data_IF_813135363376
#
_entry.id   IF_813135363376
#
_cell.length_a   1.000
_cell.length_b   1.000
_cell.length_c   1.000
_cell.angle_alpha   90.00
_cell.angle_beta   90.00
_cell.angle_gamma   90.00
#
_symmetry.space_group_name_H-M   'P 1'
#
loop_
_entity.id
_entity.type
_entity.pdbx_description
1 polymer ?
#
# COMPACT_ATOMS: atom_id res chain seq x y z
N UNK A 1 8.01 34.60 3.83
CA UNK A 1 6.86 33.56 4.22
C UNK A 1 7.45 31.88 3.74
N UNK A 2 8.78 31.41 4.59
CA UNK A 2 9.94 30.26 4.25
C UNK A 2 9.35 29.31 5.27
N UNK A 3 9.47 29.77 6.58
CA UNK A 3 10.02 29.22 7.82
C UNK A 3 8.71 28.23 7.92
N UNK A 4 7.88 28.26 7.51
CA UNK A 4 6.63 27.21 7.64
C UNK A 4 6.59 25.54 6.40
N UNK A 5 7.79 25.88 5.70
CA UNK A 5 7.48 24.68 4.83
C UNK A 5 8.24 23.59 5.48
N UNK A 6 9.43 24.07 6.22
CA UNK A 6 10.57 23.43 6.91
C UNK A 6 10.00 22.88 8.43
N UNK A 7 9.14 23.10 8.61
CA UNK A 7 8.62 22.64 10.24
C UNK A 7 7.43 21.60 9.85
N UNK A 8 6.97 21.64 8.45
CA UNK A 8 5.82 20.68 8.39
C UNK A 8 6.50 19.28 7.76
N UNK A 9 7.54 19.75 6.66
CA UNK A 9 8.37 18.32 6.41
C UNK A 9 9.12 17.65 7.22
N UNK A 10 9.85 18.63 8.45
CA UNK A 10 10.64 18.25 9.53
C UNK A 10 9.36 17.04 10.36
N UNK A 11 8.40 18.04 10.86
CA UNK A 11 6.97 16.88 11.19
C UNK A 11 7.05 15.87 10.45
N UNK A 12 6.75 15.65 9.10
CA UNK A 12 6.34 14.86 8.23
C UNK A 12 7.37 13.21 8.35
N UNK A 13 8.69 14.39 8.25
CA UNK A 13 9.90 13.13 8.52
C UNK A 13 10.06 12.55 9.94
N UNK A 14 9.61 13.02 11.07
CA UNK A 14 9.43 12.68 12.24
C UNK A 14 8.45 11.28 12.52
N UNK A 15 7.31 11.69 12.13
CA UNK A 15 6.14 11.08 11.68
C UNK A 15 6.39 9.75 11.43
N UNK A 16 7.06 9.61 9.82
CA UNK A 16 7.81 8.56 9.16
C UNK A 16 8.66 8.41 10.11
N UNK A 17 10.07 8.37 10.84
CA UNK A 17 11.17 8.23 11.65
C UNK A 17 10.19 7.13 13.01
N UNK A 18 9.18 7.85 13.43
CA UNK A 18 8.43 7.08 14.69
C UNK A 18 7.81 6.05 14.02
N UNK A 19 7.68 5.42 12.87
CA UNK A 19 6.97 3.98 12.49
C UNK A 19 5.39 4.59 12.12
N UNK A 20 4.81 5.68 12.61
CA UNK A 20 3.42 5.75 12.37
C UNK A 20 2.70 5.64 11.04
N UNK A 21 3.66 5.94 9.76
CA UNK A 21 3.66 5.77 8.43
C UNK A 21 3.06 4.24 8.12
N UNK A 22 4.16 3.70 8.77
CA UNK A 22 4.32 2.00 8.41
C UNK A 22 3.20 1.47 9.15
N UNK A 23 2.85 1.92 10.77
CA UNK A 23 1.83 1.22 11.27
C UNK A 23 0.22 1.62 10.56
N UNK A 24 0.15 2.52 9.93
CA UNK A 24 -0.91 3.23 9.52
C UNK A 24 -1.28 2.47 8.01
N UNK A 25 -0.23 2.05 7.17
CA UNK A 25 0.07 1.36 5.81
C UNK A 25 -0.54 -0.33 6.61
N UNK A 26 0.07 -0.56 7.48
CA UNK A 26 -0.38 -2.07 7.79
C UNK A 26 -1.88 -2.12 8.43
N UNK A 27 -2.56 -1.21 9.11
CA UNK A 27 -3.58 -1.02 9.49
C UNK A 27 -4.81 -1.05 8.62
N UNK A 28 -4.51 -0.36 7.24
CA UNK A 28 -5.40 0.06 6.15
C UNK A 28 -4.99 -1.50 5.24
N UNK A 29 -4.24 -2.14 5.44
CA UNK A 29 -3.85 -2.89 4.48
C UNK A 29 -4.36 -4.68 4.98
N UNK A 30 -4.41 -4.24 6.70
CA UNK A 30 -4.97 -6.00 7.06
C UNK A 30 -6.43 -5.41 7.77
N UNK A 31 -6.93 -4.65 6.81
CA UNK A 31 -8.57 -4.38 7.03
C UNK A 31 -9.07 -6.10 6.14
N UNK A 32 -10.17 -6.40 6.68
CA UNK A 32 -11.27 -7.30 6.10
C UNK A 32 -11.69 -7.13 5.39
N UNK A 33 -11.80 -7.75 3.91
CA UNK A 33 -12.60 -7.53 3.19
C UNK A 33 -14.00 -8.01 2.99
N UNK A 34 -14.95 -7.40 3.51
CA UNK A 34 -16.41 -8.03 3.76
C UNK A 34 -17.39 -9.04 2.69
N UNK A 35 -16.80 -8.84 1.61
CA UNK A 35 -16.74 -9.38 0.34
C UNK A 35 -16.34 -10.83 0.28
N UNK A 36 -15.30 -10.96 0.90
CA UNK A 36 -14.32 -11.74 0.41
C UNK A 36 -14.02 -12.69 1.40
N UNK A 37 -14.99 -12.98 2.11
CA UNK A 37 -14.82 -14.44 3.06
C UNK A 37 -14.04 -14.11 4.31
N UNK A 38 -13.81 -12.47 4.76
CA UNK A 38 -12.90 -12.25 5.88
C UNK A 38 -11.14 -12.24 5.45
N UNK A 39 -10.91 -12.86 4.75
CA UNK A 39 -9.85 -12.18 3.84
C UNK A 39 -8.94 -10.90 3.94
N UNK A 40 -8.25 -10.82 4.19
CA UNK A 40 -7.52 -9.16 4.33
C UNK A 40 -7.00 -8.75 2.89
N UNK A 41 -6.89 -7.42 2.69
CA UNK A 41 -6.67 -6.97 1.10
C UNK A 41 -5.32 -7.34 0.94
N UNK A 42 -4.24 -7.30 1.40
CA UNK A 42 -3.20 -7.91 1.55
C UNK A 42 -2.92 -9.23 0.69
N UNK A 43 -4.06 -10.46 1.77
CA UNK A 43 -4.06 -11.66 0.96
C UNK A 43 -4.66 -11.54 0.01
N UNK A 44 -5.31 -10.87 -0.33
CA UNK A 44 -6.89 -11.22 -1.64
C UNK A 44 -5.60 -10.66 -2.60
N UNK A 45 -4.94 -9.45 -2.30
CA UNK A 45 -3.79 -8.62 -3.41
C UNK A 45 -2.58 -9.90 -3.93
N UNK A 46 -2.12 -10.68 -2.55
CA UNK A 46 -0.80 -11.48 -2.64
C UNK A 46 -1.18 -12.64 -3.36
N UNK A 47 -2.62 -12.76 -2.83
CA UNK A 47 -3.32 -14.92 -4.19
C UNK A 47 -3.29 -14.24 -5.64
N UNK A 48 -3.92 -12.65 -5.84
CA UNK A 48 -3.87 -12.69 -7.66
C UNK A 48 -3.06 -12.57 -8.07
N UNK A 49 -2.07 -11.82 -7.16
CA UNK A 49 -0.73 -11.31 -8.36
C UNK A 49 -0.10 -12.87 -8.65
N UNK A 50 -0.02 -13.49 -7.23
CA UNK A 50 0.44 -15.14 -7.39
C UNK A 50 -0.09 -15.82 -8.94
N UNK A 51 -1.82 -15.47 -8.99
CA UNK A 51 -2.55 -16.12 -9.90
C UNK A 51 -1.86 -15.55 -11.00
N UNK A 52 -1.64 -14.14 -11.47
CA UNK A 52 -1.55 -13.86 -12.48
C UNK A 52 0.13 -13.74 -12.91
N UNK A 53 1.17 -14.14 -11.90
CA UNK A 53 2.25 -14.63 -12.19
C UNK A 53 2.22 -15.99 -12.95
N UNK A 54 1.76 -16.69 -12.41
CA UNK A 54 1.68 -18.31 -12.55
C UNK A 54 0.96 -18.13 -14.25
N UNK A 55 -0.20 -17.44 -14.07
CA UNK A 55 -0.40 -17.58 -15.73
C UNK A 55 0.38 -16.97 -16.88
N UNK A 56 1.00 -16.23 -16.75
CA UNK A 56 1.75 -15.49 -17.51
C UNK A 56 3.58 -16.34 -17.53
N UNK A 57 3.69 -17.03 -16.73
CA UNK A 57 4.42 -18.46 -16.86
C UNK A 57 3.70 -19.35 -17.91
N UNK A 58 2.74 -19.62 -17.57
CA UNK A 58 2.34 -21.01 -17.88
C UNK A 58 1.74 -20.27 -19.76
N UNK A 59 1.54 -19.32 -19.95
CA UNK A 59 1.54 -18.58 -20.92
C UNK A 59 3.05 -18.02 -22.20
N UNK A 60 4.05 -18.27 -21.32
CA UNK A 60 5.67 -17.82 -22.10
C UNK A 60 6.39 -19.07 -21.56
N UNK A 61 6.71 -20.13 -21.75
CA UNK A 61 8.04 -20.91 -21.46
C UNK A 61 8.95 -20.29 -21.13
N UNK A 62 9.34 -19.27 -21.87
CA UNK A 62 10.61 -18.62 -21.81
C UNK A 62 11.09 -18.36 -20.50
N UNK A 63 9.85 -18.11 -19.81
CA UNK A 63 9.92 -16.81 -18.33
C UNK A 63 10.20 -17.88 -17.13
N UNK A 64 9.82 -19.80 -17.47
CA UNK A 64 10.56 -20.53 -16.29
C UNK A 64 11.95 -20.85 -16.23
N UNK A 65 12.81 -20.55 -17.48
CA UNK A 65 14.15 -20.87 -17.82
C UNK A 65 14.98 -19.63 -17.07
N UNK A 66 14.47 -18.25 -17.22
CA UNK A 66 15.25 -17.37 -16.37
C UNK A 66 14.84 -16.96 -14.99
N UNK A 67 15.48 -17.56 -14.28
CA UNK A 67 15.36 -17.11 -12.77
C UNK A 67 14.14 -16.58 -12.20
N UNK A 68 13.64 -17.83 -11.51
CA UNK A 68 12.45 -17.67 -10.85
C UNK A 68 11.71 -16.02 -10.27
N UNK A 69 13.16 -15.70 -9.15
CA UNK A 69 12.95 -14.40 -8.53
C UNK A 69 13.30 -12.94 -9.32
N UNK A 70 13.93 -13.72 -10.73
CA UNK A 70 14.11 -12.00 -11.36
C UNK A 70 12.54 -11.65 -12.36
N UNK A 71 11.71 -12.79 -13.12
CA UNK A 71 10.49 -13.17 -13.54
C UNK A 71 9.60 -12.72 -12.09
N UNK A 72 9.02 -13.25 -11.46
CA UNK A 72 8.74 -12.33 -10.20
C UNK A 72 8.47 -10.88 -10.12
N UNK A 73 9.63 -10.26 -10.34
CA UNK A 73 10.41 -9.33 -9.81
C UNK A 73 9.64 -7.96 -11.15
N UNK A 74 10.10 -8.60 -12.35
CA UNK A 74 9.81 -8.24 -13.77
C UNK A 74 8.18 -8.05 -13.60
N UNK A 75 7.20 -8.95 -13.56
CA UNK A 75 5.98 -8.98 -13.34
C UNK A 75 5.39 -7.98 -12.32
N UNK A 76 5.86 -8.09 -11.06
CA UNK A 76 5.15 -6.86 -9.81
C UNK A 76 5.66 -5.48 -10.43
N UNK A 77 6.85 -5.21 -11.44
CA UNK A 77 7.16 -4.03 -11.82
C UNK A 77 6.00 -3.87 -13.06
N UNK A 78 5.78 -5.09 -13.55
CA UNK A 78 4.57 -4.43 -14.73
C UNK A 78 3.43 -4.11 -14.58
N UNK A 79 2.99 -5.34 -13.58
CA UNK A 79 1.63 -4.74 -12.50
C UNK A 79 1.72 -3.40 -12.09
N UNK A 80 2.55 -3.12 -11.60
CA UNK A 80 3.06 -1.78 -10.83
C UNK A 80 2.65 -0.62 -11.59
N UNK A 81 3.36 -0.66 -12.97
CA UNK A 81 3.49 0.25 -14.10
C UNK A 81 1.84 0.41 -15.21
N UNK A 82 1.31 -1.02 -15.04
CA UNK A 82 0.05 -1.15 -15.72
C UNK A 82 -1.46 -0.42 -14.63
N UNK A 83 -1.06 0.37 -13.07
CA UNK A 83 -2.03 0.66 -12.47
C UNK A 83 -2.94 -0.28 -11.87
N UNK A 84 -1.92 -1.46 -11.46
CA UNK A 84 -2.66 -3.02 -10.85
C UNK A 84 -3.96 -3.34 -12.18
N UNK A 85 -4.30 -2.82 -13.33
CA UNK A 85 -5.25 -2.94 -14.21
C UNK A 85 -5.76 -4.55 -14.25
N UNK A 86 -4.64 -4.80 -14.50
CA UNK A 86 -4.36 -6.64 -14.61
C UNK A 86 -5.13 -7.43 -13.22
N UNK A 87 -4.99 -7.14 -12.15
CA UNK A 87 -5.38 -7.39 -10.49
C UNK A 87 -7.49 -6.86 -10.73
N UNK A 88 -7.73 -6.02 -11.57
CA UNK A 88 -8.80 -5.54 -11.69
C UNK A 88 -9.53 -6.32 -13.30
N UNK A 89 -9.09 -6.47 -13.85
CA UNK A 89 -9.69 -6.93 -15.16
C UNK A 89 -9.62 -8.77 -14.67
N UNK A 90 -8.18 -9.05 -14.58
CA UNK A 90 -8.53 -10.84 -13.89
C UNK A 90 -8.55 -11.54 -12.65
N UNK A 91 -8.74 -10.13 -11.57
CA UNK A 91 -8.79 -10.69 -10.21
C UNK A 91 -10.06 -11.28 -9.70
N UNK A 92 -10.72 -10.78 -8.82
CA UNK A 92 -12.02 -10.96 -7.80
C UNK A 92 -12.45 -9.32 -7.64
N UNK A 93 -11.84 -8.39 -8.72
CA UNK A 93 -12.72 -7.20 -9.09
C UNK A 93 -11.73 -6.32 -7.68
N UNK A 94 -11.25 -6.22 -7.23
CA UNK A 94 -10.02 -5.26 -6.55
C UNK A 94 -9.78 -3.77 -6.83
N UNK A 95 -10.07 -3.06 -7.08
CA UNK A 95 -9.90 -1.53 -7.38
C UNK A 95 -8.89 -1.08 -6.81
N UNK A 96 -8.00 -1.62 -6.31
CA UNK A 96 -6.77 -1.53 -5.24
C UNK A 96 -6.22 0.25 -5.71
N UNK A 97 -6.74 0.55 -6.26
CA UNK A 97 -6.96 2.33 -6.51
C UNK A 97 -7.94 3.31 -5.85
N UNK A 98 -8.80 2.68 -6.01
CA UNK A 98 -10.36 2.73 -5.29
C UNK A 98 -10.19 2.38 -4.05
N UNK A 99 -9.60 1.26 -3.61
CA UNK A 99 -9.85 0.94 -2.05
C UNK A 99 -8.63 2.56 -1.29
N UNK A 100 -7.86 2.26 -1.84
CA UNK A 100 -6.31 2.92 -1.30
C UNK A 100 -6.93 4.42 -1.27
N UNK A 101 -7.76 5.33 -2.42
CA UNK A 101 -8.52 6.86 -2.21
C UNK A 101 -9.44 6.32 -1.01
N UNK A 102 -10.29 5.43 -1.11
CA UNK A 102 -11.39 5.57 -0.15
C UNK A 102 -10.75 5.19 1.19
N UNK A 103 -9.77 3.97 1.54
CA UNK A 103 -9.40 4.38 2.64
C UNK A 103 -8.80 5.39 3.58
N UNK A 104 -7.58 6.07 2.13
CA UNK A 104 -6.87 7.59 2.83
C UNK A 104 -8.08 8.84 3.09
N UNK A 105 -9.37 8.45 2.62
CA UNK A 105 -10.56 9.46 2.83
C UNK A 105 -11.20 9.21 4.31
N UNK A 106 -10.97 8.27 4.73
CA UNK A 106 -12.02 7.90 6.18
C UNK A 106 -11.07 9.14 7.41
N UNK A 107 -12.46 9.39 7.74
CA UNK A 107 -12.25 10.64 8.68
C UNK A 107 -12.06 10.16 10.16
N UNK A 108 -12.02 8.52 10.25
CA UNK A 108 -11.30 8.07 11.89
C UNK A 108 -9.74 8.24 11.53
N UNK A 109 -9.03 7.53 10.41
CA UNK A 109 -7.95 7.59 9.55
C UNK A 109 -6.91 9.09 9.67
N UNK A 110 -8.03 10.12 9.26
CA UNK A 110 -7.54 11.37 9.20
C UNK A 110 -7.43 12.41 10.66
N UNK A 111 -8.49 11.62 11.69
CA UNK A 111 -8.15 12.00 12.90
C UNK A 111 -7.08 11.18 13.97
N UNK A 112 -6.86 10.13 13.73
CA UNK A 112 -5.72 9.77 14.03
C UNK A 112 -3.97 10.52 13.57
N UNK A 113 -4.22 10.79 12.19
CA UNK A 113 -2.79 11.43 11.81
C UNK A 113 -3.05 12.67 12.71
N UNK A 114 -4.08 13.37 12.63
CA UNK A 114 -3.88 14.27 13.43
C UNK A 114 -3.42 14.54 14.58
N UNK A 115 -4.04 13.68 15.62
CA UNK A 115 -3.64 13.26 17.07
C UNK A 115 -2.04 12.99 16.49
N UNK A 116 -1.63 11.85 16.20
CA UNK A 116 -0.36 11.93 15.74
C UNK A 116 0.51 12.98 15.69
N UNK A 117 0.55 13.55 14.48
CA UNK A 117 1.08 14.95 14.74
C UNK A 117 0.67 15.67 15.76
N UNK A 118 -0.14 16.21 16.71
CA UNK A 118 -0.25 17.18 17.53
C UNK A 118 0.88 16.32 18.66
N UNK A 119 0.67 15.39 18.93
CA UNK A 119 1.68 14.93 19.84
C UNK A 119 3.30 15.13 19.63
N UNK A 120 3.62 14.76 18.53
CA UNK A 120 4.86 15.01 17.85
C UNK A 120 5.29 16.70 18.44
N UNK A 121 4.05 17.92 17.74
CA UNK A 121 4.36 18.84 17.69
C UNK A 121 4.64 19.07 19.26
N UNK A 122 3.48 18.89 20.31
CA UNK A 122 3.81 19.08 21.64
C UNK A 122 5.25 18.56 22.44
N UNK A 123 5.40 17.34 21.77
CA UNK A 123 6.89 16.86 22.35
C UNK A 123 7.96 17.77 21.82
N UNK A 124 8.06 18.53 20.48
CA UNK A 124 9.09 18.68 20.22
C UNK A 124 8.96 20.61 20.91
N UNK A 125 8.25 21.20 21.61
CA UNK A 125 7.61 22.03 22.07
C UNK A 125 8.32 22.33 23.53
N UNK A 126 8.68 20.99 24.30
CA UNK A 126 9.13 20.37 25.64
C UNK A 126 10.79 20.27 25.60
N UNK A 127 11.36 19.87 24.38
CA UNK A 127 12.63 20.10 24.38
C UNK A 127 12.96 21.50 24.38
#
# INVERSE_FOLDING_TARGET
>A
MSHNRDKASDLAEQFKREGHFDRLKEQILSRSLAEQNGETVVQTIRSEVSAIVRNMVLEDDNLLFKNRGSTSALIESQLLKDGYQKLTENGKGIKVDEYVSTSLSDPELLEQVKGNLMTILQSNEKE
#
